data_IF_692862498847
#
_entry.id   IF_692862498847
#
_cell.length_a   1.000
_cell.length_b   1.000
_cell.length_c   1.000
_cell.angle_alpha   90.00
_cell.angle_beta   90.00
_cell.angle_gamma   90.00
#
_symmetry.space_group_name_H-M   'P 1'
#
loop_
_entity.id
_entity.type
_entity.pdbx_description
1 polymer ?
#
# COMPACT_ATOMS: atom_id res chain seq x y z
N UNK A 1 -7.52 -7.67 3.42
CA UNK A 1 -9.02 -7.91 3.84
C UNK A 1 -8.73 -8.47 4.85
N UNK A 2 -7.92 -9.50 5.81
CA UNK A 2 -8.06 -9.35 6.87
C UNK A 2 -7.84 -8.40 8.00
N UNK A 3 -7.68 -7.25 7.74
CA UNK A 3 -7.77 -5.81 8.68
C UNK A 3 -9.02 -5.07 8.93
N UNK A 4 -9.86 -5.88 7.75
CA UNK A 4 -11.34 -5.58 7.63
C UNK A 4 -12.00 -7.02 8.10
N UNK A 5 -11.24 -8.25 8.65
CA UNK A 5 -12.42 -9.11 8.85
C UNK A 5 -12.96 -8.70 10.25
N UNK A 6 -11.97 -8.04 11.52
CA UNK A 6 -12.22 -7.37 12.44
C UNK A 6 -13.52 -6.86 12.63
N UNK A 7 -14.07 -6.48 12.11
CA UNK A 7 -15.19 -5.16 11.51
C UNK A 7 -16.14 -5.85 10.92
N UNK A 8 -16.34 -7.08 11.47
CA UNK A 8 -17.47 -8.27 10.37
C UNK A 8 -18.21 -8.39 11.42
N UNK A 9 -18.45 -7.92 12.59
CA UNK A 9 -19.35 -7.70 13.69
C UNK A 9 -20.36 -6.55 13.48
N UNK A 10 -19.40 -5.73 12.86
CA UNK A 10 -20.64 -4.33 12.80
C UNK A 10 -21.80 -4.36 11.23
N UNK A 11 -21.42 -5.62 10.56
CA UNK A 11 -21.89 -5.71 9.27
C UNK A 11 -23.25 -6.13 9.78
N UNK A 12 -24.65 -5.59 9.21
CA UNK A 12 -25.88 -6.15 9.24
C UNK A 12 -25.61 -7.48 8.35
N UNK A 13 -26.18 -8.42 8.55
CA UNK A 13 -26.55 -9.58 8.22
C UNK A 13 -24.97 -10.26 7.59
N UNK A 14 -24.29 -10.64 8.75
CA UNK A 14 -22.75 -10.72 8.54
C UNK A 14 -22.88 -12.20 7.58
N UNK A 15 -24.00 -12.99 7.77
CA UNK A 15 -23.61 -14.55 6.66
C UNK A 15 -23.62 -14.24 5.72
N UNK A 16 -24.11 -13.28 4.99
CA UNK A 16 -24.96 -12.78 3.58
C UNK A 16 -23.96 -11.76 3.64
N UNK A 17 -24.03 -10.20 4.03
CA UNK A 17 -23.68 -9.02 3.03
C UNK A 17 -22.18 -9.40 3.02
N UNK A 18 -21.45 -10.24 3.77
CA UNK A 18 -19.86 -10.23 4.12
C UNK A 18 -19.37 -10.91 2.73
N UNK A 19 -20.18 -12.19 2.47
CA UNK A 19 -19.57 -13.20 1.76
C UNK A 19 -19.73 -11.93 -0.15
N UNK A 20 -21.34 -11.48 -0.25
CA UNK A 20 -21.55 -10.73 -1.22
C UNK A 20 -20.41 -9.71 -1.31
N UNK A 21 -20.21 -8.96 0.06
CA UNK A 21 -19.56 -7.53 -0.24
C UNK A 21 -17.91 -8.17 -0.67
N UNK A 22 -17.07 -9.67 -0.49
CA UNK A 22 -16.13 -9.74 -0.41
C UNK A 22 -16.00 -9.89 -1.99
N UNK A 23 -16.88 -10.88 -2.97
CA UNK A 23 -16.88 -11.40 -3.51
C UNK A 23 -17.05 -9.92 -4.82
N UNK A 24 -17.88 -8.88 -4.70
CA UNK A 24 -18.38 -7.99 -5.75
C UNK A 24 -16.92 -7.10 -5.61
N UNK A 25 -16.06 -7.28 -4.18
CA UNK A 25 -15.31 -6.19 -4.07
C UNK A 25 -13.80 -6.55 -4.83
N UNK A 26 -13.74 -8.07 -4.77
CA UNK A 26 -12.93 -8.95 -5.55
C UNK A 26 -13.11 -9.11 -7.06
N UNK A 27 -14.84 -8.96 -7.91
CA UNK A 27 -14.27 -8.86 -9.13
C UNK A 27 -14.00 -7.50 -9.35
N UNK A 28 -14.69 -6.15 -8.60
CA UNK A 28 -14.59 -5.13 -9.02
C UNK A 28 -12.56 -4.55 -8.72
N UNK A 29 -12.16 -5.49 -8.28
CA UNK A 29 -10.31 -5.55 -8.08
C UNK A 29 -10.07 -5.66 -9.34
N UNK A 30 -10.19 -7.22 -9.79
CA UNK A 30 -10.01 -7.67 -10.68
C UNK A 30 -10.11 -7.27 -11.88
N UNK A 31 -11.66 -6.36 -12.33
CA UNK A 31 -11.84 -5.57 -13.61
C UNK A 31 -10.98 -4.43 -13.64
N UNK A 32 -10.68 -3.47 -12.25
CA UNK A 32 -9.67 -2.36 -12.65
C UNK A 32 -8.46 -2.73 -12.69
N UNK A 33 -7.68 -4.16 -11.96
CA UNK A 33 -6.26 -4.04 -12.23
C UNK A 33 -6.03 -4.85 -13.64
N UNK A 34 -6.93 -5.70 -14.46
CA UNK A 34 -6.82 -6.07 -15.36
C UNK A 34 -7.04 -5.26 -16.25
N UNK A 35 -8.19 -4.11 -16.32
CA UNK A 35 -7.55 -2.90 -17.38
C UNK A 35 -7.14 -2.31 -17.69
N UNK A 36 -6.76 -1.36 -16.31
CA UNK A 36 -5.27 -0.99 -16.01
C UNK A 36 -4.46 -1.20 -16.08
N UNK A 37 -3.83 -2.36 -16.10
CA UNK A 37 -2.41 -3.32 -16.69
C UNK A 37 -2.39 -2.71 -18.05
N UNK A 38 -3.20 -3.68 -18.56
CA UNK A 38 -3.53 -3.72 -20.66
C UNK A 38 -3.58 -2.00 -20.83
N UNK A 39 -4.05 -1.00 -20.25
CA UNK A 39 -3.67 0.36 -20.53
C UNK A 39 -2.50 1.01 -20.80
N UNK A 40 -1.48 0.72 -19.44
CA UNK A 40 -0.79 0.50 -19.48
C UNK A 40 0.34 -0.13 -19.99
N UNK A 41 0.06 -1.35 -20.66
CA UNK A 41 0.89 -2.42 -21.45
C UNK A 41 0.74 -1.57 -22.77
N UNK A 42 -0.31 -0.97 -23.00
CA UNK A 42 -0.52 -0.54 -24.87
C UNK A 42 0.20 0.71 -25.54
N UNK A 43 0.73 1.83 -23.81
CA UNK A 43 0.76 2.97 -24.05
C UNK A 43 2.18 2.94 -23.68
N UNK A 44 3.22 1.85 -23.00
CA UNK A 44 4.43 2.26 -22.43
C UNK A 44 5.04 1.30 -23.43
N UNK A 45 6.71 1.43 -23.62
CA UNK A 45 7.52 0.52 -24.44
C UNK A 45 7.82 0.05 -23.57
N UNK A 46 7.76 -1.56 -23.97
CA UNK A 46 8.80 -2.61 -22.87
C UNK A 46 9.98 -2.45 -22.90
N UNK A 47 10.77 -1.60 -23.14
CA UNK A 47 12.01 -1.19 -22.93
C UNK A 47 12.16 0.16 -21.93
N UNK A 48 10.65 1.00 -21.53
CA UNK A 48 11.10 2.10 -20.42
C UNK A 48 10.03 1.67 -19.05
N UNK A 49 9.54 0.19 -18.69
CA UNK A 49 9.01 -0.20 -17.83
C UNK A 49 9.67 -0.61 -16.91
N UNK A 50 10.18 0.78 -15.78
CA UNK A 50 10.33 0.65 -14.68
C UNK A 50 9.13 0.76 -13.30
N UNK A 51 8.95 -0.15 -12.51
CA UNK A 51 7.78 -0.51 -12.27
C UNK A 51 7.66 0.83 -10.80
N UNK A 52 8.47 1.77 -10.57
CA UNK A 52 8.62 3.05 -9.66
C UNK A 52 7.78 4.02 -10.90
N UNK A 53 8.49 3.94 -11.92
CA UNK A 53 8.41 5.12 -12.67
C UNK A 53 6.89 5.24 -13.67
N UNK A 54 6.74 3.84 -14.10
CA UNK A 54 5.94 3.37 -14.98
C UNK A 54 4.16 4.14 -15.07
N UNK A 55 3.93 4.43 -14.15
CA UNK A 55 2.73 4.71 -14.07
C UNK A 55 2.81 6.18 -14.37
N UNK A 56 3.99 7.00 -13.06
CA UNK A 56 3.89 8.31 -13.90
C UNK A 56 4.26 8.97 -15.56
N UNK A 57 4.91 7.70 -15.55
CA UNK A 57 5.24 7.54 -17.40
C UNK A 57 4.11 7.38 -18.19
N UNK A 58 3.24 6.65 -17.66
CA UNK A 58 2.01 6.24 -18.73
C UNK A 58 0.76 7.52 -18.25
N UNK A 59 1.01 8.04 -17.29
CA UNK A 59 0.14 9.57 -17.25
C UNK A 59 0.69 10.72 -18.02
N UNK A 60 1.76 10.68 -18.00
CA UNK A 60 2.73 11.72 -19.58
C UNK A 60 2.12 11.60 -20.73
N UNK A 61 2.74 10.11 -20.89
CA UNK A 61 2.41 10.25 -22.95
C UNK A 61 0.79 9.94 -22.96
N UNK A 62 -0.46 9.37 -21.87
CA UNK A 62 -1.46 9.64 -22.27
C UNK A 62 -1.82 11.19 -22.54
N UNK A 63 -1.45 11.91 -21.41
CA UNK A 63 -1.89 13.39 -21.55
C UNK A 63 -1.19 14.11 -23.09
N UNK A 64 0.13 13.91 -23.15
CA UNK A 64 0.82 14.41 -24.08
C UNK A 64 0.24 13.86 -25.49
N UNK A 65 -0.60 12.49 -25.84
CA UNK A 65 -1.36 11.98 -26.63
C UNK A 65 -2.27 12.73 -27.06
N UNK A 66 -3.21 13.13 -26.19
CA UNK A 66 -4.38 14.41 -26.05
C UNK A 66 -3.89 15.77 -26.03
N UNK A 67 -2.60 16.22 -26.31
CA UNK A 67 -2.10 17.24 -26.56
C UNK A 67 -2.05 18.11 -25.12
N UNK A 68 -2.06 17.54 -23.65
CA UNK A 68 -2.04 18.68 -22.70
C UNK A 68 -1.13 18.25 -21.71
N UNK A 69 -0.32 18.15 -21.92
CA UNK A 69 1.08 17.68 -21.18
C UNK A 69 1.04 18.01 -19.72
N UNK A 70 0.64 19.26 -19.54
CA UNK A 70 0.71 20.05 -18.17
C UNK A 70 -0.53 19.40 -17.05
N UNK A 71 -1.18 18.56 -17.66
CA UNK A 71 -2.43 17.33 -16.78
C UNK A 71 -1.23 16.26 -16.40
N UNK A 72 -0.30 15.73 -16.77
CA UNK A 72 0.89 14.87 -16.17
C UNK A 72 1.36 15.00 -14.99
N UNK A 73 1.51 16.17 -14.97
CA UNK A 73 2.19 17.28 -13.69
C UNK A 73 0.82 16.89 -12.58
N UNK A 74 -0.16 17.83 -12.89
CA UNK A 74 -1.19 17.75 -11.96
C UNK A 74 -2.11 16.39 -11.12
N UNK A 75 -1.50 15.27 -12.49
CA UNK A 75 -1.83 13.87 -12.21
C UNK A 75 -0.92 13.26 -10.83
N UNK A 76 0.35 13.40 -10.80
CA UNK A 76 1.38 13.00 -10.46
C UNK A 76 1.83 14.08 -8.73
N UNK A 77 1.04 14.86 -8.42
CA UNK A 77 0.92 15.77 -7.29
C UNK A 77 -0.36 14.99 -6.95
N UNK A 78 -1.38 14.74 -7.04
CA UNK A 78 -2.63 14.03 -7.01
C UNK A 78 -2.18 12.46 -6.42
N UNK A 79 -1.24 12.05 -7.07
CA UNK A 79 -0.84 10.32 -6.72
C UNK A 79 0.20 10.44 -5.84
N UNK A 80 0.96 11.76 -5.64
CA UNK A 80 1.97 11.78 -4.13
C UNK A 80 0.85 12.09 -2.83
N UNK A 81 -0.14 12.54 -3.02
CA UNK A 81 -0.71 13.07 -2.06
C UNK A 81 -1.68 11.67 -1.77
N UNK A 82 -2.08 10.37 -2.84
CA UNK A 82 -2.70 9.62 -2.55
C UNK A 82 -2.07 8.96 -1.73
N UNK A 83 -0.44 8.28 -2.45
CA UNK A 83 0.33 7.31 -1.82
C UNK A 83 0.72 8.02 -0.24
N UNK A 84 0.99 9.34 0.51
CA UNK A 84 0.77 9.80 1.68
C UNK A 84 -0.21 9.20 2.36
N UNK A 85 -1.63 9.53 2.07
CA UNK A 85 -2.60 8.87 2.67
C UNK A 85 -2.67 7.62 2.92
N UNK A 86 -2.07 6.48 1.54
CA UNK A 86 -2.33 5.02 1.52
C UNK A 86 -1.38 4.99 2.78
N UNK A 87 0.13 5.42 2.89
CA UNK A 87 0.96 4.98 3.73
C UNK A 87 0.70 5.38 5.51
N UNK A 88 -0.05 6.43 5.41
CA UNK A 88 -0.63 6.95 7.08
C UNK A 88 -1.56 5.44 7.29
N UNK A 89 -2.41 5.03 6.26
CA UNK A 89 -3.46 4.06 6.61
C UNK A 89 -2.82 2.46 6.78
N UNK A 90 -1.82 1.99 6.06
CA UNK A 90 -0.91 0.89 6.11
C UNK A 90 0.22 0.86 7.71
N UNK A 91 0.34 2.09 7.79
CA UNK A 91 1.41 1.95 9.10
C UNK A 91 0.31 1.71 10.22
N UNK A 92 -1.13 2.37 9.79
CA UNK A 92 -1.90 2.56 11.63
C UNK A 92 -2.85 0.80 11.74
N UNK A 93 -2.51 0.11 10.09
CA UNK A 93 -3.01 -1.10 10.59
C UNK A 93 -2.00 -2.03 11.78
N UNK A 94 -1.05 -2.52 10.97
CA UNK A 94 -0.11 -3.35 11.70
C UNK A 94 0.50 -2.39 13.31
N UNK A 95 0.21 -1.45 13.27
CA UNK A 95 0.83 -1.03 14.53
C UNK A 95 -0.36 -1.02 15.47
N UNK A 96 -1.66 -1.19 15.27
CA UNK A 96 -2.84 -1.30 15.83
C UNK A 96 -3.23 -2.92 16.51
N UNK A 97 -2.60 -3.78 15.18
CA UNK A 97 -3.13 -5.25 15.68
C UNK A 97 -1.73 -5.79 16.54
N UNK A 98 -0.79 -5.37 15.99
CA UNK A 98 0.18 -5.36 17.01
C UNK A 98 0.11 -4.76 18.60
N UNK A 99 -0.43 -3.88 19.09
CA UNK A 99 -0.90 -3.74 20.04
C UNK A 99 -1.96 -4.13 20.75
N UNK A 100 -2.77 -4.96 20.37
CA UNK A 100 -4.16 -6.00 20.91
C UNK A 100 -3.07 -7.29 21.06
N UNK A 101 -2.37 -7.72 20.06
CA UNK A 101 -1.64 -8.76 21.10
C UNK A 101 -0.85 -8.46 21.67
N UNK A 102 -0.24 -7.40 21.87
CA UNK A 102 0.86 -6.72 22.96
C UNK A 102 0.05 -6.90 24.63
N UNK A 103 -1.23 -6.46 24.50
CA UNK A 103 -1.70 -6.28 25.70
C UNK A 103 -1.91 -7.71 26.03
N UNK A 104 -2.52 -8.87 25.12
CA UNK A 104 -2.52 -10.26 25.41
C UNK A 104 -1.23 -10.85 26.35
N UNK A 105 -0.45 -9.82 26.62
CA UNK A 105 0.55 -10.83 27.17
C UNK A 105 2.19 -10.64 26.13
N UNK A 106 1.68 -10.49 24.99
CA UNK A 106 2.52 -11.30 24.18
C UNK A 106 3.92 -9.99 24.05
N UNK A 107 3.57 -8.55 24.14
CA UNK A 107 4.89 -7.97 23.72
C UNK A 107 5.50 -7.00 25.19
N UNK A 108 6.92 -6.47 25.40
CA UNK A 108 7.34 -5.84 26.21
C UNK A 108 6.48 -4.70 26.82
N UNK A 109 5.82 -4.61 27.64
CA UNK A 109 5.15 -3.55 28.10
C UNK A 109 5.63 -1.87 28.35
N UNK A 110 6.94 -1.78 27.71
CA UNK A 110 7.68 -0.58 26.96
C UNK A 110 7.16 -0.41 25.85
N UNK A 111 6.69 -1.14 24.78
CA UNK A 111 6.42 -1.33 23.60
C UNK A 111 4.62 -1.44 23.05
N UNK A 112 3.90 -1.73 24.86
CA UNK A 112 2.84 -1.57 24.48
C UNK A 112 2.17 0.13 25.04
N UNK A 113 3.00 1.00 25.25
CA UNK A 113 2.94 2.38 25.77
C UNK A 113 2.28 3.15 24.94
N UNK A 114 1.02 3.82 25.28
CA UNK A 114 0.62 4.55 24.24
C UNK A 114 -0.03 6.21 24.94
N UNK A 115 0.51 6.93 23.75
CA UNK A 115 1.04 8.38 23.91
C UNK A 115 -0.36 9.35 24.25
N UNK A 116 -0.43 10.67 24.99
CA UNK A 116 -1.67 11.10 25.61
C UNK A 116 -2.93 11.10 24.03
N UNK A 117 -2.79 10.79 23.03
CA UNK A 117 -3.81 10.57 22.08
C UNK A 117 -4.64 9.65 21.85
N UNK A 118 -4.16 8.37 22.31
CA UNK A 118 -4.24 7.27 22.69
C UNK A 118 -3.34 6.15 21.38
N UNK A 119 -2.45 7.30 20.68
CA UNK A 119 -1.77 6.24 19.57
C UNK A 119 -0.41 5.36 20.21
N UNK A 120 0.03 4.52 19.41
CA UNK A 120 1.15 3.24 20.08
C UNK A 120 2.36 3.70 19.59
N UNK A 121 2.93 4.82 20.19
CA UNK A 121 4.23 5.64 19.50
C UNK A 121 5.32 5.32 19.67
N UNK A 122 5.14 3.83 20.32
CA UNK A 122 6.71 3.14 20.66
C UNK A 122 6.70 1.83 19.26
N UNK A 123 5.66 1.41 19.55
CA UNK A 123 5.22 0.71 18.01
C UNK A 123 5.74 1.42 16.59
N UNK A 124 5.00 2.22 16.67
CA UNK A 124 5.75 3.65 15.60
C UNK A 124 6.73 3.57 14.91
N UNK A 125 7.12 3.90 16.39
CA UNK A 125 9.05 4.28 15.99
C UNK A 125 9.88 3.46 15.92
N UNK A 126 9.23 1.92 16.36
CA UNK A 126 10.31 0.54 15.95
C UNK A 126 10.07 0.24 15.10
N UNK A 127 8.80 0.63 14.17
CA UNK A 127 8.21 0.09 12.88
C UNK A 127 8.85 0.89 11.95
N UNK A 128 9.35 2.11 12.52
CA UNK A 128 9.51 3.23 11.41
C UNK A 128 11.05 3.22 11.34
N UNK A 129 11.85 2.79 12.76
CA UNK A 129 13.34 2.61 12.50
C UNK A 129 13.85 1.24 11.16
N UNK A 130 12.35 0.57 11.54
CA UNK A 130 12.80 -0.79 11.13
C UNK A 130 12.69 -0.57 9.41
N UNK A 131 11.76 0.13 8.89
CA UNK A 131 11.20 0.20 7.44
C UNK A 131 12.59 1.30 6.79
N UNK A 132 12.99 2.56 7.67
CA UNK A 132 14.12 3.36 7.64
C UNK A 132 15.18 2.42 6.98
N UNK A 133 15.49 1.49 8.09
CA UNK A 133 17.16 0.66 8.13
C UNK A 133 16.93 -0.39 6.66
N UNK A 134 15.59 -1.23 6.22
CA UNK A 134 15.38 -1.48 4.75
C UNK A 134 15.55 -0.71 3.94
N UNK A 135 14.20 0.37 3.77
CA UNK A 135 14.95 1.47 3.29
C UNK A 135 16.33 2.03 2.37
N UNK A 136 17.13 2.03 3.31
CA UNK A 136 18.33 2.58 3.29
C UNK A 136 19.30 1.17 2.63
N UNK A 137 19.02 0.22 3.42
CA UNK A 137 19.22 -1.46 2.37
C UNK A 137 19.37 -1.21 1.30
N UNK A 138 18.00 -0.82 0.77
CA UNK A 138 17.21 -1.38 -0.62
C UNK A 138 17.39 -0.37 -1.36
N UNK A 139 18.17 1.18 -1.00
CA UNK A 139 18.07 2.05 -1.65
C UNK A 139 20.44 2.10 -2.54
N UNK A 140 20.90 0.95 -1.78
CA UNK A 140 22.48 1.14 -2.06
C UNK A 140 22.82 0.27 -2.95
N UNK A 141 21.53 -1.02 -3.06
CA UNK A 141 21.75 -1.58 -4.72
C UNK A 141 21.39 -1.51 -5.95
N UNK A 142 21.81 -1.10 -6.99
CA UNK A 142 21.88 -0.38 -8.26
C UNK A 142 19.97 -0.66 -8.64
N UNK A 143 19.40 -1.80 -8.67
CA UNK A 143 17.93 -2.27 -8.93
C UNK A 143 17.11 -2.29 -7.62
N UNK A 144 16.24 -1.29 -7.80
CA UNK A 144 15.17 -1.67 -6.85
C UNK A 144 14.21 -3.06 -7.44
N UNK A 145 14.03 -2.92 -8.95
CA UNK A 145 13.27 -4.75 -9.02
C UNK A 145 13.46 -5.82 -8.35
N UNK A 146 14.86 -5.48 -8.40
CA UNK A 146 15.61 -6.97 -7.94
C UNK A 146 15.47 -7.35 -6.09
N UNK A 147 15.46 -5.91 -5.57
CA UNK A 147 15.32 -5.64 -4.48
C UNK A 147 13.59 -6.25 -4.21
N UNK A 148 13.03 -5.76 -4.83
CA UNK A 148 11.23 -6.00 -4.58
C UNK A 148 11.63 -7.73 -4.97
N UNK A 149 11.59 -8.63 -5.85
CA UNK A 149 11.71 -9.86 -6.48
C UNK A 149 12.94 -10.47 -5.14
N UNK A 150 13.32 -9.85 -4.52
CA UNK A 150 14.11 -10.88 -3.67
C UNK A 150 13.06 -11.10 -2.07
N UNK A 151 13.20 -9.72 -1.76
CA UNK A 151 11.89 -9.93 -0.39
C UNK A 151 10.45 -10.32 -1.17
N UNK A 152 10.19 -10.59 -2.50
CA UNK A 152 8.73 -11.31 -2.54
C UNK A 152 9.69 -12.85 -2.08
N UNK A 153 10.24 -13.14 -2.34
CA UNK A 153 10.48 -14.50 -2.56
C UNK A 153 11.08 -15.11 -0.75
N UNK A 154 11.07 -14.03 -0.24
CA UNK A 154 11.84 -14.50 1.32
C UNK A 154 9.95 -14.32 2.24
N UNK A 155 9.21 -13.29 1.82
CA UNK A 155 7.95 -13.05 2.44
C UNK A 155 6.65 -14.33 1.91
N UNK A 156 6.93 -15.25 1.33
CA UNK A 156 6.25 -16.42 0.79
C UNK A 156 6.84 -17.59 1.52
#
# INVERSE_FOLDING_TARGET
MEINAVHVVEVENPSRNYPIAIISAAAVTVVILVFGTLCIATLIPQNDINLVQSLLVAYKELFAHFGMPWLGQLMAAALAFGVLGQITEIVAGPSTDLLQVGREGYLPTFLQANNKNGVQSHILFFQGLIVSVISILLVVPPSVPSAYQILGQLAC
#
